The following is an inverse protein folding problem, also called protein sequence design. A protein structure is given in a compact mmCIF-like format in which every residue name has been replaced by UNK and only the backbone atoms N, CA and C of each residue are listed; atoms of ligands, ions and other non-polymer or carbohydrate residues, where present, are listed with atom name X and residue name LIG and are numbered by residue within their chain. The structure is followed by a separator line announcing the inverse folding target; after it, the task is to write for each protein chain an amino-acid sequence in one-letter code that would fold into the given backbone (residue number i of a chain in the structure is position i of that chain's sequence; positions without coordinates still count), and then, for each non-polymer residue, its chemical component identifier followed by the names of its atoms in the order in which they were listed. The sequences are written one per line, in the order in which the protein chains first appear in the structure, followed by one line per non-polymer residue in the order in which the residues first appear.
data_IF_200430081538
#
_entry.id   IF_200430081538
#
_cell.length_a   1.000
_cell.length_b   1.000
_cell.length_c   1.000
_cell.angle_alpha   90.00
_cell.angle_beta   90.00
_cell.angle_gamma   90.00
#
_symmetry.space_group_name_H-M   'P 1'
#
loop_
_entity.id
_entity.type
_entity.pdbx_description
1 polymer ?
#
# COMPACT_ATOMS: atom_id res chain seq x y z
N UNK A 1 21.64 35.51 30.89
CA UNK A 1 21.25 34.60 29.94
C UNK A 1 19.83 34.64 29.24
N UNK A 2 20.94 35.05 27.59
CA UNK A 2 18.78 35.50 26.83
C UNK A 2 18.52 33.61 26.57
N UNK A 3 17.16 33.82 26.68
CA UNK A 3 16.23 32.82 26.18
C UNK A 3 15.60 32.81 24.86
N UNK A 4 16.43 32.35 23.44
CA UNK A 4 15.85 32.08 22.84
C UNK A 4 14.58 31.42 22.40
N UNK A 5 13.56 31.49 21.65
CA UNK A 5 12.87 30.44 21.11
C UNK A 5 13.00 30.00 19.97
N UNK A 6 13.33 28.85 19.53
CA UNK A 6 13.28 27.79 18.60
C UNK A 6 11.71 27.50 17.60
N UNK A 7 11.50 27.29 16.99
CA UNK A 7 10.36 26.49 16.30
C UNK A 7 10.44 26.06 15.84
N UNK A 8 9.93 24.48 15.68
CA UNK A 8 9.90 23.02 15.17
C UNK A 8 9.07 22.58 14.33
N UNK A 9 8.39 22.32 13.23
CA UNK A 9 7.61 22.16 12.45
C UNK A 9 7.40 19.96 13.03
N UNK A 10 6.47 20.06 14.06
CA UNK A 10 6.08 18.27 13.40
C UNK A 10 5.79 17.80 12.42
N UNK A 11 5.64 17.28 11.78
CA UNK A 11 4.85 17.45 10.04
C UNK A 11 3.45 16.82 10.83
N UNK A 12 2.45 17.76 10.33
CA UNK A 12 1.17 17.34 10.64
C UNK A 12 0.52 15.64 10.81
N UNK A 13 1.23 14.96 9.65
CA UNK A 13 1.23 13.81 9.55
C UNK A 13 2.35 13.29 9.84
N UNK A 14 2.43 11.85 9.92
CA UNK A 14 3.42 10.93 10.10
C UNK A 14 4.19 10.75 8.97
N UNK A 15 3.88 10.79 7.77
CA UNK A 15 4.61 11.33 6.10
C UNK A 15 5.56 11.88 6.44
N UNK A 16 5.66 13.35 6.84
CA UNK A 16 6.76 14.22 6.49
C UNK A 16 7.63 14.65 7.78
N UNK A 17 7.48 13.61 8.63
CA UNK A 17 8.41 13.76 10.02
C UNK A 17 10.01 13.74 9.46
N UNK A 18 10.05 12.79 9.07
CA UNK A 18 11.88 12.34 8.31
C UNK A 18 12.51 13.58 7.58
N UNK A 19 11.26 14.36 6.72
CA UNK A 19 12.20 15.61 6.42
C UNK A 19 11.90 17.07 7.08
N UNK A 20 10.95 17.05 7.95
CA UNK A 20 11.00 17.97 8.83
C UNK A 20 11.47 17.97 9.58
N UNK A 21 12.39 16.77 10.39
CA UNK A 21 13.29 16.42 11.21
C UNK A 21 14.47 16.93 10.58
N UNK A 22 14.37 17.24 9.47
CA UNK A 22 16.02 16.83 8.77
C UNK A 22 16.26 18.52 8.39
N UNK A 23 15.14 18.95 8.11
CA UNK A 23 15.02 20.76 8.09
C UNK A 23 15.10 21.47 9.34
N UNK A 24 14.51 21.14 10.29
CA UNK A 24 14.31 21.41 11.80
C UNK A 24 15.88 21.86 12.39
N UNK A 25 16.29 20.33 11.98
CA UNK A 25 17.52 20.48 12.73
C UNK A 25 18.90 21.23 11.82
N UNK A 26 18.70 20.94 10.53
CA UNK A 26 19.65 22.27 9.69
C UNK A 26 19.43 23.64 10.02
N UNK A 27 17.79 23.98 10.49
CA UNK A 27 17.69 25.08 11.03
C UNK A 27 18.55 25.39 12.47
N UNK A 28 17.75 24.50 13.16
CA UNK A 28 18.57 25.23 14.41
C UNK A 28 19.77 25.00 14.88
N UNK A 29 20.92 23.93 13.80
CA UNK A 29 22.32 24.02 13.68
C UNK A 29 22.67 25.40 13.19
N UNK A 30 22.04 25.97 12.18
CA UNK A 30 22.95 27.24 11.78
C UNK A 30 22.37 28.32 12.51
N UNK A 31 21.27 28.31 13.71
CA UNK A 31 21.22 29.40 14.81
C UNK A 31 22.10 28.93 15.74
N UNK A 32 22.69 28.22 16.00
CA UNK A 32 23.51 27.64 16.85
C UNK A 32 23.95 28.42 17.89
N UNK A 33 24.01 29.01 19.05
CA UNK A 33 25.49 29.78 19.49
C UNK A 33 26.00 29.05 20.99
N UNK A 34 26.74 29.37 21.24
CA UNK A 34 27.57 28.99 22.31
C UNK A 34 26.80 29.59 23.68
N UNK A 35 26.47 29.21 24.53
CA UNK A 35 26.14 29.77 25.49
C UNK A 35 24.42 30.59 26.02
N UNK A 36 23.67 30.02 24.78
CA UNK A 36 22.51 30.56 25.09
C UNK A 36 21.79 29.44 25.07
N UNK A 37 20.45 30.15 25.54
CA UNK A 37 19.38 29.20 26.45
C UNK A 37 18.22 28.91 25.28
N UNK A 38 18.17 27.73 24.75
CA UNK A 38 16.69 27.54 23.65
C UNK A 38 15.54 26.94 24.62
N UNK A 39 14.65 27.77 24.09
CA UNK A 39 13.26 26.79 23.76
C UNK A 39 12.30 26.30 23.15
N UNK A 40 12.74 25.01 23.06
CA UNK A 40 11.63 24.16 21.67
C UNK A 40 10.76 24.42 21.63
N UNK A 41 9.98 24.84 20.41
CA UNK A 41 8.64 25.15 20.58
C UNK A 41 7.91 24.02 19.58
N UNK A 42 7.04 23.15 19.55
CA UNK A 42 6.77 22.32 18.65
C UNK A 42 5.26 22.32 18.14
N UNK A 43 5.10 22.78 16.77
CA UNK A 43 4.15 22.87 16.15
C UNK A 43 3.20 21.79 16.18
N UNK A 44 1.90 21.57 16.09
CA UNK A 44 0.76 20.53 16.17
C UNK A 44 1.05 19.48 17.24
N UNK A 45 2.10 19.56 18.29
CA UNK A 45 2.28 18.72 19.52
C UNK A 45 1.37 20.03 20.63
N UNK A 46 0.16 19.83 20.89
CA UNK A 46 -0.09 20.76 21.58
C UNK A 46 0.79 20.25 23.73
N UNK A 47 0.92 21.65 23.84
CA UNK A 47 2.05 21.56 25.15
C UNK A 47 3.39 21.04 25.30
N UNK A 48 4.31 20.56 24.27
CA UNK A 48 5.45 19.79 24.20
C UNK A 48 6.63 21.67 24.10
N UNK A 49 7.52 21.50 25.67
CA UNK A 49 8.46 22.81 25.45
C UNK A 49 9.49 22.31 25.54
N UNK A 50 10.48 22.02 24.82
CA UNK A 50 12.36 21.82 26.14
C UNK A 50 12.76 23.14 25.86
N UNK A 51 13.38 22.88 27.46
CA UNK A 51 14.57 23.73 27.35
C UNK A 51 15.57 23.55 27.58
N UNK A 52 16.68 23.57 26.64
CA UNK A 52 17.93 23.19 26.56
C UNK A 52 18.92 23.98 26.50
N UNK A 53 20.12 23.63 27.48
CA UNK A 53 21.14 24.36 28.02
C UNK A 53 22.14 23.78 28.17
N UNK A 54 23.30 23.90 28.12
CA UNK A 54 24.77 23.61 28.21
C UNK A 54 25.76 23.11 27.08
N UNK A 55 26.76 22.49 27.31
CA UNK A 55 27.67 21.92 26.47
C UNK A 55 26.85 20.79 25.33
N UNK A 56 25.58 20.04 25.45
CA UNK A 56 25.21 18.87 24.51
C UNK A 56 23.97 19.62 23.97
N UNK A 57 24.10 20.98 23.73
CA UNK A 57 22.23 21.54 23.55
C UNK A 57 21.87 20.89 22.16
N UNK A 58 22.94 20.40 21.05
CA UNK A 58 22.81 19.18 19.65
C UNK A 58 21.85 18.38 19.93
N UNK A 59 22.79 17.56 21.11
CA UNK A 59 22.07 16.09 20.97
C UNK A 59 20.83 15.94 21.93
N UNK A 60 21.17 17.01 22.94
CA UNK A 60 19.52 16.70 23.58
C UNK A 60 18.38 17.43 22.75
N UNK A 61 18.65 18.13 21.89
CA UNK A 61 18.03 18.43 20.89
C UNK A 61 17.29 17.27 19.96
N UNK A 62 18.60 16.22 19.52
CA UNK A 62 17.79 15.09 18.67
C UNK A 62 17.09 14.33 19.80
N UNK A 63 17.32 14.27 20.89
CA UNK A 63 16.40 13.59 22.03
C UNK A 63 15.03 14.18 21.87
N UNK A 64 15.07 15.32 22.17
CA UNK A 64 13.61 15.78 22.19
C UNK A 64 13.03 15.72 20.80
N UNK A 65 13.41 15.54 19.95
CA UNK A 65 12.92 15.19 18.43
C UNK A 65 12.20 13.62 18.72
N UNK A 66 13.14 12.58 18.89
CA UNK A 66 12.89 11.62 19.66
C UNK A 66 11.79 10.75 20.69
N UNK A 67 11.89 12.17 21.52
CA UNK A 67 10.07 12.08 22.05
C UNK A 67 9.12 12.67 21.59
N UNK A 68 8.82 13.03 20.97
CA UNK A 68 8.24 13.93 19.40
C UNK A 68 7.80 12.83 18.82
N UNK A 69 8.45 11.98 18.01
CA UNK A 69 8.22 10.70 17.16
C UNK A 69 7.37 9.96 17.62
N UNK A 70 7.97 9.70 19.25
CA UNK A 70 7.52 8.34 20.05
C UNK A 70 5.89 8.94 20.62
N UNK A 71 5.79 10.14 20.90
CA UNK A 71 4.00 10.55 20.91
C UNK A 71 3.34 10.48 19.73
N UNK A 72 4.27 11.03 18.38
CA UNK A 72 2.95 11.12 17.37
C UNK A 72 2.75 9.45 17.35
N UNK A 73 4.03 8.84 16.99
CA UNK A 73 3.61 7.15 16.78
C UNK A 73 2.43 6.78 18.20
N UNK A 74 2.40 7.42 18.76
CA UNK A 74 1.19 6.55 19.75
C UNK A 74 -0.24 6.97 19.85
N UNK A 75 -0.14 8.32 18.86
CA UNK A 75 -1.41 8.90 18.82
C UNK A 75 -1.93 8.05 17.77
N UNK A 76 -2.97 7.76 17.83
CA UNK A 76 -3.20 6.55 16.09
C UNK A 76 -4.65 6.46 15.98
N UNK A 77 -5.46 7.50 16.43
CA UNK A 77 -7.00 7.08 16.10
C UNK A 77 -7.53 7.69 14.72
N UNK A 78 -7.45 8.18 14.35
CA UNK A 78 -7.97 8.89 13.01
C UNK A 78 -7.44 8.54 11.66
N UNK A 79 -6.63 7.66 10.99
CA UNK A 79 -6.03 7.21 10.01
C UNK A 79 -5.92 5.86 9.65
N UNK A 80 -6.54 5.23 8.59
CA UNK A 80 -6.60 4.14 8.01
C UNK A 80 -5.21 3.36 7.94
N UNK A 81 -5.34 1.99 8.34
CA UNK A 81 -3.78 1.37 8.78
C UNK A 81 -3.27 1.09 7.21
N UNK A 82 -3.94 1.21 6.30
CA UNK A 82 -3.45 1.38 5.22
C UNK A 82 -2.31 2.21 4.86
N UNK A 83 -3.04 3.62 5.00
CA UNK A 83 -2.68 5.03 4.85
C UNK A 83 -0.99 5.03 5.38
N UNK A 84 -1.48 4.87 6.51
CA UNK A 84 -0.21 4.87 8.15
C UNK A 84 1.19 3.59 7.37
N UNK A 85 0.61 2.50 6.46
CA UNK A 85 1.71 1.85 6.11
C UNK A 85 2.41 2.47 4.78
N UNK A 86 1.62 2.74 3.66
CA UNK A 86 2.40 3.51 2.68
C UNK A 86 3.43 4.54 2.99
N UNK A 87 2.93 5.65 3.99
CA UNK A 87 3.47 6.65 4.54
C UNK A 87 5.07 6.40 5.39
N UNK A 88 4.81 5.75 5.93
CA UNK A 88 5.84 5.08 6.82
C UNK A 88 6.99 4.58 5.77
N UNK A 89 6.53 3.89 4.81
CA UNK A 89 7.45 3.37 3.49
C UNK A 89 7.88 4.24 3.10
N UNK A 90 7.05 5.51 2.71
CA UNK A 90 7.31 6.69 2.13
C UNK A 90 8.45 7.39 3.04
N UNK A 91 8.49 7.69 4.28
CA UNK A 91 9.69 7.98 5.14
C UNK A 91 10.72 7.45 4.99
N UNK A 92 10.60 6.36 5.21
CA UNK A 92 11.71 5.22 5.01
C UNK A 92 12.58 5.42 3.87
N UNK A 93 12.05 5.67 2.55
CA UNK A 93 12.50 5.92 1.31
C UNK A 93 13.19 7.05 0.83
N UNK A 94 12.30 8.09 1.90
CA UNK A 94 13.43 9.69 1.67
C UNK A 94 14.33 9.54 2.70
N UNK A 95 14.38 8.85 3.97
CA UNK A 95 16.02 8.52 4.44
C UNK A 95 16.83 8.14 3.80
N UNK A 96 16.28 7.02 3.16
CA UNK A 96 17.50 6.45 2.39
C UNK A 96 18.40 7.60 1.24
N UNK A 97 17.76 8.42 0.33
CA UNK A 97 18.13 9.38 -0.18
C UNK A 97 18.90 10.24 0.88
N UNK A 98 18.60 10.94 2.07
CA UNK A 98 18.84 11.91 2.61
C UNK A 98 20.08 11.10 3.18
N UNK A 99 20.24 9.98 3.74
CA UNK A 99 21.40 9.38 4.02
C UNK A 99 22.22 9.17 2.66
N UNK A 100 22.02 9.34 1.29
CA UNK A 100 22.95 8.94 0.47
C UNK A 100 23.42 10.34 0.20
N UNK A 101 22.58 11.10 0.20
CA UNK A 101 22.95 12.87 -0.05
C UNK A 101 24.29 13.28 1.01
N UNK A 102 24.24 12.84 2.36
CA UNK A 102 25.13 12.94 2.96
C UNK A 102 26.52 12.06 3.65
N UNK A 103 26.02 11.09 3.01
CA UNK A 103 27.11 9.62 2.66
C UNK A 103 28.56 10.54 2.51
N UNK A 104 29.49 10.21 3.21
CA UNK A 104 30.89 10.66 3.46
C UNK A 104 31.10 12.20 3.87
N UNK A 105 30.29 12.54 4.45
CA UNK A 105 30.19 13.87 5.57
C UNK A 105 31.00 13.70 6.04
N UNK A 106 32.12 14.11 6.85
CA UNK A 106 32.87 14.16 8.31
C UNK A 106 32.88 14.98 9.02
N UNK A 107 31.57 16.17 8.87
CA UNK A 107 31.16 16.86 9.63
C UNK A 107 30.53 16.05 10.88
N UNK A 108 31.53 16.27 12.18
CA UNK A 108 31.10 15.43 13.46
C UNK A 108 29.20 15.50 13.85
N UNK A 109 28.35 16.54 13.34
CA UNK A 109 26.93 16.63 13.59
C UNK A 109 26.08 16.33 12.52
N UNK A 110 26.93 16.12 10.82
CA UNK A 110 25.90 15.25 10.42
C UNK A 110 26.18 13.72 10.73
N UNK A 111 27.25 13.38 11.15
CA UNK A 111 27.57 12.13 11.57
C UNK A 111 26.33 11.76 12.60
N UNK A 112 26.37 12.60 13.46
CA UNK A 112 25.16 12.95 15.04
C UNK A 112 23.81 12.44 14.43
N UNK A 113 23.60 13.23 13.21
CA UNK A 113 22.04 13.13 12.82
C UNK A 113 22.23 11.80 12.46
N UNK A 114 23.05 10.91 11.33
CA UNK A 114 23.29 10.43 10.53
C UNK A 114 22.80 8.75 11.38
N UNK A 115 23.41 8.90 12.87
CA UNK A 115 23.91 7.90 13.40
C UNK A 115 22.29 7.94 15.06
N UNK A 116 21.49 9.35 14.78
CA UNK A 116 20.36 9.24 15.16
C UNK A 116 19.46 8.72 14.74
N UNK A 117 19.18 8.85 13.63
CA UNK A 117 18.08 8.67 12.71
C UNK A 117 18.59 7.14 12.62
N UNK A 118 19.62 6.37 12.16
CA UNK A 118 20.23 5.09 11.85
C UNK A 118 19.87 4.13 13.37
N UNK A 119 20.03 4.58 13.99
CA UNK A 119 19.89 3.91 15.48
C UNK A 119 18.69 4.09 16.32
N UNK A 120 17.97 5.05 15.90
CA UNK A 120 16.79 5.69 16.66
C UNK A 120 15.43 5.15 15.87
N UNK A 121 15.56 6.17 15.33
CA UNK A 121 14.03 6.60 14.43
C UNK A 121 13.68 5.16 13.42
N UNK A 122 14.90 4.70 12.44
CA UNK A 122 14.82 3.51 11.78
C UNK A 122 14.30 2.71 12.17
N UNK A 123 14.52 2.36 12.93
CA UNK A 123 14.51 0.80 14.03
C UNK A 123 12.67 1.02 14.58
N UNK A 124 12.03 2.25 15.27
CA UNK A 124 10.70 2.47 15.47
C UNK A 124 10.39 2.66 14.33
N UNK A 125 10.45 3.00 12.81
CA UNK A 125 9.37 3.05 11.90
C UNK A 125 9.59 1.20 11.44
N UNK A 126 10.54 0.98 11.37
CA UNK A 126 10.68 -0.99 10.90
C UNK A 126 9.80 -1.70 11.59
N UNK A 127 9.99 -1.49 13.00
CA UNK A 127 8.69 -2.07 13.92
C UNK A 127 7.24 -1.79 14.13
N UNK A 128 7.14 -0.64 13.09
CA UNK A 128 6.15 -0.10 13.42
C UNK A 128 5.25 -0.16 11.88
N UNK A 129 6.24 -0.47 11.07
CA UNK A 129 5.81 -1.39 8.98
C UNK A 129 5.76 -2.75 9.75
N UNK A 130 6.11 -3.48 10.30
CA UNK A 130 5.58 -4.70 10.84
C UNK A 130 4.31 -5.08 11.36
N UNK A 131 4.01 -4.14 12.17
CA UNK A 131 3.01 -4.17 13.29
C UNK A 131 1.85 -4.07 11.88
N UNK A 132 1.60 -3.09 11.37
CA UNK A 132 0.74 -2.88 10.20
C UNK A 132 0.62 -3.62 9.64
N UNK A 133 1.71 -4.53 8.56
CA UNK A 133 1.40 -5.11 7.71
C UNK A 133 1.07 -6.75 8.46
N UNK A 134 1.27 -6.55 9.87
CA UNK A 134 1.00 -7.95 10.94
C UNK A 134 -0.54 -7.35 10.60
N UNK A 135 -1.03 -6.33 11.35
CA UNK A 135 -2.55 -6.08 11.40
C UNK A 135 -3.30 -5.99 9.94
N UNK A 136 -2.63 -5.58 8.66
CA UNK A 136 -3.16 -5.35 7.44
C UNK A 136 -3.25 -7.21 7.17
N UNK A 137 -2.09 -8.19 7.53
CA UNK A 137 -2.58 -9.30 6.84
C UNK A 137 -3.10 -10.49 7.84
N UNK A 138 -3.67 -10.05 9.01
CA UNK A 138 -4.44 -10.80 10.03
C UNK A 138 -6.18 -9.92 9.76
N UNK A 139 -6.13 -9.03 8.78
CA UNK A 139 -7.84 -8.02 8.61
C UNK A 139 -7.90 -8.76 7.56
N UNK A 140 -6.62 -9.09 6.29
CA UNK A 140 -6.91 -9.66 5.11
C UNK A 140 -6.40 -10.87 4.46
N UNK A 141 -5.48 -11.92 5.53
CA UNK A 141 -5.24 -13.12 5.34
C UNK A 141 -4.61 -13.12 4.15
N UNK A 142 -3.13 -12.77 4.53
CA UNK A 142 -1.87 -13.39 3.60
C UNK A 142 -2.04 -13.52 2.08
N UNK A 143 -2.59 -12.39 1.19
CA UNK A 143 -2.14 -12.48 -0.14
C UNK A 143 -1.95 -10.77 -0.68
N UNK A 144 -2.99 -9.82 -0.04
CA UNK A 144 -3.38 -8.85 -0.82
C UNK A 144 -2.45 -7.70 -0.57
N UNK A 145 -1.05 -7.51 0.18
CA UNK A 145 -0.39 -6.41 0.29
C UNK A 145 0.50 -6.00 -1.01
N UNK A 146 0.40 -6.50 -2.06
CA UNK A 146 1.76 -5.98 -2.55
C UNK A 146 0.93 -5.95 -4.24
N UNK A 147 -0.12 -4.38 -4.50
CA UNK A 147 -0.54 -4.09 -5.45
C UNK A 147 -1.78 -3.27 -5.11
N UNK A 148 -1.22 -1.67 -5.75
CA UNK A 148 -2.41 -0.92 -6.32
C UNK A 148 -2.79 -1.34 -7.19
N UNK A 149 -4.44 -1.32 -7.21
CA UNK A 149 -5.85 -1.27 -7.92
C UNK A 149 -4.83 -1.02 -9.60
N UNK A 150 -3.75 0.25 -9.47
CA UNK A 150 -3.49 0.56 -10.72
C UNK A 150 -2.00 -0.35 -11.22
N UNK A 151 -1.32 -0.91 -10.45
CA UNK A 151 -0.07 -1.75 -10.88
C UNK A 151 -1.23 -3.38 -11.09
N UNK A 152 -2.61 -3.73 -10.97
CA UNK A 152 -2.79 -4.82 -11.39
C UNK A 152 -3.39 -4.62 -12.74
N UNK A 153 -2.96 -4.95 -13.89
CA UNK A 153 -3.22 -5.36 -15.44
C UNK A 153 -5.25 -4.88 -15.67
N UNK A 154 -5.53 -3.81 -16.26
CA UNK A 154 -6.88 -4.07 -15.84
C UNK A 154 -7.39 -5.14 -17.16
N UNK A 155 -8.39 -5.83 -16.32
CA UNK A 155 -9.23 -7.03 -17.20
C UNK A 155 -10.23 -6.38 -17.69
N UNK A 156 -10.41 -6.12 -18.83
CA UNK A 156 -11.62 -5.48 -19.54
C UNK A 156 -12.37 -6.50 -20.65
N UNK A 157 -13.47 -6.50 -20.05
CA UNK A 157 -14.31 -7.04 -21.75
C UNK A 157 -14.11 -5.91 -22.72
N UNK A 158 -13.79 -6.55 -23.47
CA UNK A 158 -14.04 -5.49 -25.24
C UNK A 158 -15.31 -5.45 -25.61
N UNK A 159 -16.01 -4.54 -25.13
CA UNK A 159 -17.65 -4.39 -25.20
C UNK A 159 -17.70 -4.17 -27.09
N UNK A 160 -16.79 -3.97 -27.78
CA UNK A 160 -16.61 -3.37 -29.09
C UNK A 160 -16.92 -4.46 -30.07
N UNK A 161 -16.49 -5.63 -29.27
CA UNK A 161 -16.17 -7.36 -30.90
C UNK A 161 -16.95 -7.72 -30.31
N UNK A 162 -18.38 -7.93 -29.30
CA UNK A 162 -19.17 -8.65 -29.30
C UNK A 162 -20.03 -8.91 -29.84
N UNK A 163 -20.76 -10.16 -30.01
CA UNK A 163 -21.79 -11.05 -30.37
C UNK A 163 -22.90 -10.23 -29.59
N UNK A 164 -24.04 -9.52 -29.89
CA UNK A 164 -25.23 -9.40 -28.70
C UNK A 164 -25.74 -10.57 -28.19
N UNK A 165 -25.52 -11.54 -28.86
CA UNK A 165 -26.30 -13.14 -28.39
C UNK A 165 -25.44 -14.11 -27.40
N UNK A 166 -24.27 -13.83 -27.76
CA UNK A 166 -22.84 -13.79 -26.82
C UNK A 166 -22.79 -13.07 -25.53
N UNK A 167 -23.13 -12.81 -25.60
CA UNK A 167 -23.18 -11.28 -24.39
C UNK A 167 -24.52 -11.94 -23.70
N UNK A 168 -25.00 -11.92 -23.95
CA UNK A 168 -26.47 -12.30 -22.73
C UNK A 168 -26.18 -13.66 -22.16
N UNK A 169 -25.38 -14.70 -23.29
CA UNK A 169 -25.22 -15.98 -22.81
C UNK A 169 -23.95 -15.67 -21.54
N UNK A 170 -23.19 -14.99 -22.11
CA UNK A 170 -21.84 -14.43 -21.09
C UNK A 170 -22.46 -13.93 -19.57
N UNK A 171 -23.28 -13.08 -20.10
CA UNK A 171 -24.41 -12.34 -18.58
C UNK A 171 -24.83 -13.61 -17.91
N UNK A 172 -25.70 -14.48 -18.11
CA UNK A 172 -26.59 -15.39 -17.62
C UNK A 172 -25.63 -16.06 -17.05
N UNK A 173 -24.48 -16.59 -17.74
CA UNK A 173 -23.47 -17.39 -16.92
C UNK A 173 -23.01 -16.63 -15.66
N UNK A 174 -22.45 -15.71 -15.67
CA UNK A 174 -21.87 -14.86 -14.50
C UNK A 174 -22.60 -14.63 -13.12
N UNK A 175 -24.27 -14.31 -14.24
CA UNK A 175 -25.46 -14.44 -12.97
C UNK A 175 -25.24 -15.61 -11.68
N UNK A 176 -25.48 -16.93 -12.38
CA UNK A 176 -25.38 -18.02 -11.99
C UNK A 176 -23.86 -18.55 -11.00
N UNK A 177 -22.57 -17.95 -11.58
CA UNK A 177 -21.28 -18.02 -11.19
C UNK A 177 -20.79 -17.05 -9.78
N UNK A 178 -21.24 -15.99 -9.79
CA UNK A 178 -21.50 -15.06 -8.48
C UNK A 178 -22.88 -15.18 -8.36
N UNK A 179 -23.25 -15.95 -7.07
CA UNK A 179 -24.68 -15.45 -6.62
C UNK A 179 -25.03 -14.50 -5.53
N UNK A 180 -23.97 -13.89 -4.87
CA UNK A 180 -24.30 -12.64 -4.53
C UNK A 180 -24.84 -11.19 -5.35
N UNK A 181 -25.65 -10.36 -5.16
CA UNK A 181 -26.16 -9.42 -6.23
C UNK A 181 -25.23 -8.44 -6.02
N UNK A 182 -24.51 -7.90 -4.91
CA UNK A 182 -24.06 -6.84 -4.51
C UNK A 182 -22.51 -6.94 -5.34
N UNK A 183 -21.85 -8.75 -4.71
CA UNK A 183 -20.59 -9.28 -5.92
C UNK A 183 -20.46 -8.90 -7.32
N UNK A 184 -22.34 -9.11 -7.91
CA UNK A 184 -22.76 -9.22 -9.21
C UNK A 184 -22.71 -7.75 -9.76
N UNK A 185 -23.36 -6.92 -9.55
CA UNK A 185 -23.09 -5.20 -9.62
C UNK A 185 -21.87 -4.94 -9.85
N UNK A 186 -21.29 -4.82 -8.54
CA UNK A 186 -19.77 -4.67 -8.34
C UNK A 186 -18.36 -5.30 -9.89
N UNK A 187 -19.07 -6.59 -9.83
CA UNK A 187 -17.87 -7.06 -10.83
C UNK A 187 -18.31 -6.67 -12.28
N UNK A 188 -19.93 -6.06 -12.78
CA UNK A 188 -20.56 -6.11 -13.90
C UNK A 188 -19.30 -4.42 -14.17
N UNK A 189 -19.53 -3.46 -13.07
CA UNK A 189 -18.67 -2.19 -13.09
C UNK A 189 -17.46 -2.25 -13.13
N UNK A 190 -16.71 -3.37 -12.86
CA UNK A 190 -14.86 -4.08 -13.05
C UNK A 190 -14.83 -4.34 -14.62
N UNK A 191 -16.02 -5.49 -14.69
CA UNK A 191 -15.17 -6.33 -15.87
C UNK A 191 -15.87 -5.48 -17.48
N UNK A 192 -16.98 -5.16 -16.89
CA UNK A 192 -17.79 -4.67 -18.24
C UNK A 192 -17.10 -2.95 -18.45
N UNK A 193 -17.56 -2.64 -17.50
CA UNK A 193 -17.12 -0.55 -17.35
C UNK A 193 -15.41 -0.48 -17.23
N UNK A 194 -14.56 -1.44 -16.48
CA UNK A 194 -13.18 -0.73 -16.53
C UNK A 194 -13.27 -0.17 -15.01
N UNK A 195 -14.75 -0.02 -13.67
CA UNK A 195 -14.07 0.94 -12.65
C UNK A 195 -13.57 0.17 -12.27
N UNK A 196 -12.30 -0.09 -11.32
CA UNK A 196 -11.21 -0.27 -10.51
C UNK A 196 -12.44 -0.62 -8.89
N UNK A 197 -12.12 -1.64 -8.47
CA UNK A 197 -12.35 -2.07 -6.98
C UNK A 197 -11.59 -2.92 -6.12
N UNK A 198 -12.20 -3.23 -4.95
CA UNK A 198 -11.14 -3.98 -4.37
C UNK A 198 -12.32 -5.22 -3.62
N UNK A 199 -13.04 -5.34 -4.50
CA UNK A 199 -14.42 -6.61 -4.08
C UNK A 199 -13.51 -8.19 -4.62
N UNK A 200 -13.66 -8.89 -4.23
CA UNK A 200 -13.31 -10.32 -4.07
C UNK A 200 -14.55 -11.06 -4.01
N UNK A 201 -14.79 -11.71 -5.25
CA UNK A 201 -16.28 -12.68 -5.56
C UNK A 201 -16.24 -13.91 -5.55
N UNK A 202 -16.89 -14.34 -4.31
CA UNK A 202 -17.59 -16.03 -4.06
C UNK A 202 -18.41 -16.45 -5.19
N UNK A 203 -17.81 -17.48 -6.17
CA UNK A 203 -18.21 -18.34 -7.15
C UNK A 203 -18.45 -19.20 -6.50
N UNK A 204 -19.53 -19.85 -7.08
CA UNK A 204 -19.96 -21.58 -7.15
C UNK A 204 -19.28 -22.07 -8.10
N UNK A 205 -18.21 -22.67 -8.39
CA UNK A 205 -17.13 -23.84 -9.09
C UNK A 205 -16.35 -24.85 -8.09
N UNK A 206 -17.07 -25.76 -8.90
CA UNK A 206 -16.37 -26.92 -8.31
C UNK A 206 -15.03 -27.24 -8.50
N UNK A 207 -14.65 -26.76 -10.53
CA UNK A 207 -13.28 -27.24 -10.67
C UNK A 207 -12.37 -25.92 -11.56
N UNK A 208 -11.22 -25.47 -10.98
CA UNK A 208 -11.02 -24.33 -11.28
C UNK A 208 -10.72 -24.38 -12.85
N UNK A 209 -10.36 -25.34 -13.59
CA UNK A 209 -9.91 -25.79 -15.38
C UNK A 209 -11.46 -25.12 -15.73
N UNK A 210 -12.75 -25.79 -15.62
CA UNK A 210 -13.57 -24.91 -16.08
C UNK A 210 -13.75 -23.68 -15.89
N UNK A 211 -13.41 -23.18 -14.88
CA UNK A 211 -13.24 -21.11 -14.45
C UNK A 211 -12.55 -20.81 -15.93
N UNK A 212 -11.24 -21.43 -16.08
CA UNK A 212 -10.27 -20.99 -17.08
C UNK A 212 -10.59 -21.47 -18.23
N UNK A 213 -11.44 -22.45 -18.35
CA UNK A 213 -12.40 -22.49 -20.17
C UNK A 213 -13.07 -21.39 -20.75
N UNK A 214 -13.58 -20.77 -19.46
CA UNK A 214 -14.50 -19.18 -20.02
C UNK A 214 -13.65 -18.33 -20.50
N UNK A 215 -12.66 -17.96 -19.59
CA UNK A 215 -11.93 -16.74 -19.61
C UNK A 215 -11.01 -17.39 -21.10
N UNK A 216 -10.61 -18.57 -21.32
CA UNK A 216 -9.40 -18.81 -22.57
C UNK A 216 -10.62 -18.31 -23.64
N UNK A 217 -11.88 -18.87 -23.64
CA UNK A 217 -12.88 -18.83 -25.18
C UNK A 217 -12.96 -16.89 -25.38
N UNK A 218 -13.02 -16.38 -23.90
CA UNK A 218 -13.18 -14.54 -23.97
C UNK A 218 -11.94 -14.37 -24.55
N UNK A 219 -10.63 -14.58 -24.40
CA UNK A 219 -9.53 -13.92 -25.47
C UNK A 219 -9.73 -14.80 -26.39
N UNK A 220 -9.97 -16.06 -27.18
CA UNK A 220 -9.94 -16.78 -28.23
C UNK A 220 -10.56 -16.06 -29.33
N UNK A 221 -11.73 -15.83 -28.66
CA UNK A 221 -13.00 -14.72 -29.67
C UNK A 221 -12.51 -13.24 -29.27
N UNK A 222 -11.43 -12.86 -28.80
CA UNK A 222 -11.10 -11.47 -29.08
C UNK A 222 -12.30 -10.68 -27.88
N UNK A 223 -12.80 -11.01 -27.09
CA UNK A 223 -13.93 -10.82 -26.38
C UNK A 223 -12.54 -9.91 -24.96
N UNK A 224 -11.76 -10.67 -25.07
CA UNK A 224 -10.88 -10.03 -23.81
C UNK A 224 -9.14 -10.47 -24.37
N UNK A 225 -8.17 -8.44 -24.35
CA UNK A 225 -7.19 -8.89 -24.47
C UNK A 225 -6.43 -8.77 -23.08
N UNK A 226 -5.74 -9.40 -22.84
CA UNK A 226 -5.09 -9.82 -21.93
C UNK A 226 -3.69 -10.26 -21.79
N UNK A 227 -3.08 -10.29 -21.20
CA UNK A 227 -1.08 -11.58 -20.47
C UNK A 227 -2.22 -12.55 -20.17
N UNK A 228 -1.98 -13.90 -20.43
CA UNK A 228 -2.21 -14.89 -19.61
C UNK A 228 -1.41 -14.91 -18.04
N UNK A 229 -0.71 -14.18 -18.02
CA UNK A 229 -0.28 -13.98 -16.87
C UNK A 229 -0.51 -13.13 -15.87
N UNK A 230 -0.96 -11.87 -16.24
CA UNK A 230 -2.08 -10.94 -15.73
C UNK A 230 -3.20 -11.67 -14.90
N UNK A 231 -4.01 -12.36 -16.25
CA UNK A 231 -4.92 -12.82 -15.93
C UNK A 231 -5.24 -13.57 -14.83
N UNK A 232 -4.06 -14.98 -14.64
CA UNK A 232 -4.08 -15.49 -13.74
C UNK A 232 -4.23 -15.08 -12.28
N UNK A 233 -2.89 -14.15 -12.24
CA UNK A 233 -3.16 -13.16 -11.32
C UNK A 233 -4.24 -12.14 -10.93
N UNK A 234 -4.91 -11.79 -11.77
CA UNK A 234 -5.95 -11.20 -11.02
C UNK A 234 -6.96 -12.36 -10.98
N UNK A 235 -7.36 -13.41 -11.63
CA UNK A 235 -8.31 -14.65 -11.34
C UNK A 235 -8.16 -14.86 -9.45
N UNK A 236 -6.34 -14.92 -9.66
CA UNK A 236 -6.17 -15.57 -8.05
C UNK A 236 -6.66 -14.69 -6.95
N UNK A 237 -6.81 -13.36 -7.58
CA UNK A 237 -6.55 -11.81 -5.98
C UNK A 237 -8.25 -12.33 -6.12
N UNK A 238 -9.18 -12.15 -6.89
CA UNK A 238 -10.46 -11.58 -7.22
C UNK A 238 -11.56 -12.85 -7.04
N UNK A 239 -11.16 -14.14 -6.88
CA UNK A 239 -12.27 -15.03 -7.12
C UNK A 239 -12.01 -15.96 -5.79
N UNK A 240 -12.53 -16.26 -5.31
CA UNK A 240 -12.70 -17.30 -3.77
C UNK A 240 -14.06 -18.15 -4.07
N UNK A 241 -13.61 -19.56 -3.78
CA UNK A 241 -14.81 -20.79 -3.93
C UNK A 241 -15.96 -20.65 -2.73
N UNK A 242 -16.42 -20.82 -3.15
CA UNK A 242 -17.68 -21.20 -1.88
C UNK A 242 -17.99 -21.99 -1.07
N UNK A 243 -17.51 -23.11 -1.50
CA UNK A 243 -17.38 -24.39 -1.04
C UNK A 243 -16.47 -24.40 -0.04
N UNK A 244 -15.23 -23.92 0.05
CA UNK A 244 -14.38 -24.02 1.01
C UNK A 244 -13.63 -22.68 1.46
N UNK A 245 -13.99 -21.26 0.82
CA UNK A 245 -13.65 -20.21 1.00
C UNK A 245 -11.91 -19.79 0.17
N UNK A 246 -11.86 -21.14 -0.13
CA UNK A 246 -9.96 -21.18 -0.60
C UNK A 246 -10.38 -20.27 -1.74
N UNK A 247 -8.91 -19.65 -2.15
CA UNK A 247 -8.41 -19.50 -3.67
C UNK A 247 -9.06 -20.73 -4.89
N UNK A 248 -9.36 -19.82 -5.75
CA UNK A 248 -9.74 -20.74 -7.13
C UNK A 248 -8.43 -21.41 -7.65
N UNK A 249 -7.41 -21.03 -7.17
CA UNK A 249 -6.43 -22.01 -7.58
C UNK A 249 -4.73 -21.18 -7.27
N UNK A 250 -3.56 -21.56 -7.28
CA UNK A 250 -2.38 -20.98 -7.88
C UNK A 250 -2.17 -20.04 -8.78
N UNK A 251 -1.66 -18.67 -8.61
CA UNK A 251 -1.45 -18.70 -10.35
C UNK A 251 -0.63 -18.80 -11.37
N UNK A 252 0.25 -20.14 -10.80
CA UNK A 252 1.13 -21.29 -11.35
C UNK A 252 0.41 -22.42 -12.59
N UNK A 253 -1.12 -22.73 -11.71
CA UNK A 253 -2.50 -23.68 -12.12
C UNK A 253 -3.46 -22.65 -12.87
N UNK A 254 -3.51 -21.77 -12.43
CA UNK A 254 -4.52 -20.60 -13.64
C UNK A 254 -3.94 -20.70 -14.75
N UNK A 255 -2.70 -20.16 -14.90
CA UNK A 255 -1.63 -20.14 -16.13
C UNK A 255 -1.52 -21.50 -16.79
N UNK A 256 -1.39 -22.70 -16.02
CA UNK A 256 -1.46 -23.99 -16.84
C UNK A 256 -2.90 -23.90 -17.59
N UNK A 257 -4.14 -23.58 -16.61
CA UNK A 257 -5.09 -24.05 -17.03
C UNK A 257 -5.41 -22.91 -18.58
N UNK A 258 -4.91 -21.89 -18.73
CA UNK A 258 -5.39 -20.69 -19.58
C UNK A 258 -4.49 -20.85 -20.35
N UNK A 259 -3.06 -22.27 -20.96
CA UNK A 259 -2.95 -22.68 -21.71
C UNK A 259 -3.07 -23.18 -23.13
N UNK A 260 -3.33 -23.78 -23.96
CA UNK A 260 -3.56 -24.19 -25.40
C UNK A 260 -5.22 -23.41 -25.72
N UNK A 261 -5.22 -24.22 -26.62
CA UNK A 261 -6.32 -23.47 -27.55
C UNK A 261 -7.90 -23.25 -26.90
N UNK A 262 -8.53 -22.35 -27.41
CA UNK A 262 -10.01 -22.24 -26.66
C UNK A 262 -11.36 -23.22 -27.79
N UNK A 263 -12.16 -23.38 -26.75
CA UNK A 263 -13.50 -24.31 -27.59
C UNK A 263 -14.10 -22.73 -28.23
N UNK A 264 -14.27 -23.05 -29.52
CA UNK A 264 -15.27 -22.46 -30.35
C UNK A 264 -16.48 -22.70 -30.26
N UNK A 265 -17.28 -23.71 -29.39
CA UNK A 265 -18.61 -24.12 -28.88
C UNK A 265 -18.71 -24.29 -27.56
N UNK A 266 -17.71 -23.61 -26.57
CA UNK A 266 -17.77 -23.39 -25.27
C UNK A 266 -19.29 -22.35 -24.82
N UNK A 267 -20.00 -21.62 -25.51
CA UNK A 267 -20.99 -21.38 -25.06
C UNK A 267 -22.44 -21.88 -25.35
N UNK A 268 -22.29 -22.66 -26.66
CA UNK A 268 -23.09 -23.47 -26.83
C UNK A 268 -23.42 -24.70 -25.31
N UNK A 269 -22.54 -24.93 -24.65
CA UNK A 269 -22.48 -25.62 -23.26
C UNK A 269 -22.78 -25.29 -22.13
N UNK A 270 -23.26 -23.93 -22.94
CA UNK A 270 -23.59 -22.77 -21.31
C UNK A 270 -25.19 -22.64 -21.49
N UNK A 271 -25.79 -23.16 -22.67
CA UNK A 271 -26.92 -23.31 -23.22
C UNK A 271 -27.81 -24.56 -22.30
N UNK A 272 -28.77 -23.53 -21.08
CA UNK A 272 -29.33 -25.03 -20.33
C UNK A 272 -30.68 -24.61 -21.46
#
# INVERSE_FOLDING_TARGET
MSLTKFYCDTGRNFINISMDLWNDFKNFYNEYEPNVQYEIVYKYVDHLKFILKGSNVINDFLQGQLEVVRMLLGKDDWLDVHEKLISLKQSVSEFAIIKHLITGNDHVIVRGYLDFINNNILPLYTIKNDLYETELNIRHHRSFVRSTPEEFGKVQFNMNNVISQDLVIIKRYLDVLIPDLGQRLEFEQEFFKGRVNNVIYNIDVKESRKFCEFFKFLIGAGYLNVEKKSLAKWMHRKFIRLDNGKSIGTVETLKKYLNGDYDNRFLNKLIF
#
